data_IF_993685240542
#
_entry.id   IF_993685240542
#
_cell.length_a   1.000
_cell.length_b   1.000
_cell.length_c   1.000
_cell.angle_alpha   90.00
_cell.angle_beta   90.00
_cell.angle_gamma   90.00
#
_symmetry.space_group_name_H-M   'P 1'
#
loop_
_entity.id
_entity.type
_entity.pdbx_description
1 polymer ?
#
# COMPACT_ATOMS: atom_id res chain seq x y z
N UNK A 1 21.42 -23.49 -21.49
CA UNK A 1 20.31 -23.71 -21.01
C UNK A 1 19.27 -22.56 -20.71
N UNK A 2 18.02 -23.07 -20.33
CA UNK A 2 16.72 -21.87 -20.54
C UNK A 2 16.58 -21.72 -19.28
N UNK A 3 16.15 -20.59 -18.54
CA UNK A 3 15.32 -20.26 -17.49
C UNK A 3 13.46 -20.71 -18.15
N UNK A 4 13.27 -21.10 -17.31
CA UNK A 4 11.58 -20.90 -17.73
C UNK A 4 10.81 -20.05 -16.83
N UNK A 5 9.72 -19.12 -17.04
CA UNK A 5 9.28 -18.65 -16.30
C UNK A 5 7.91 -18.34 -16.32
N UNK A 6 7.18 -18.48 -15.53
CA UNK A 6 5.80 -18.33 -15.49
C UNK A 6 4.99 -17.14 -15.06
N UNK A 7 4.31 -16.35 -15.64
CA UNK A 7 3.48 -15.35 -15.33
C UNK A 7 2.29 -15.20 -15.64
N UNK A 8 1.52 -15.09 -14.23
CA UNK A 8 0.30 -14.80 -13.84
C UNK A 8 -0.19 -13.55 -13.78
N UNK A 9 -0.60 -12.27 -14.82
CA UNK A 9 -0.75 -11.41 -14.66
C UNK A 9 -2.38 -11.07 -14.30
N UNK A 10 -2.60 -9.91 -14.14
CA UNK A 10 -4.06 -9.41 -13.73
C UNK A 10 -4.34 -8.59 -14.63
N UNK A 11 -6.00 -7.81 -14.53
CA UNK A 11 -6.41 -6.41 -15.30
C UNK A 11 -5.66 -5.27 -14.72
N UNK A 12 -5.22 -5.05 -13.66
CA UNK A 12 -4.09 -3.96 -12.92
C UNK A 12 -2.36 -4.46 -13.47
N UNK A 13 -2.15 -5.70 -13.16
CA UNK A 13 -0.85 -5.77 -14.05
C UNK A 13 -0.48 -7.08 -14.96
N UNK A 14 -0.86 -6.31 -16.06
CA UNK A 14 -0.59 -7.42 -17.16
C UNK A 14 0.50 -8.02 -17.38
N UNK A 15 0.46 -9.87 -17.80
CA UNK A 15 1.75 -10.28 -17.39
C UNK A 15 3.03 -10.10 -18.39
N UNK A 16 2.84 -8.95 -19.60
CA UNK A 16 3.27 -8.31 -20.48
C UNK A 16 3.88 -7.40 -20.20
N UNK A 17 3.47 -6.24 -18.85
CA UNK A 17 4.37 -5.64 -18.60
C UNK A 17 5.18 -6.47 -17.73
N UNK A 18 5.32 -7.61 -16.82
CA UNK A 18 6.59 -8.17 -16.36
C UNK A 18 7.60 -8.65 -17.13
N UNK A 19 6.71 -9.37 -18.40
CA UNK A 19 7.95 -9.49 -19.73
C UNK A 19 8.61 -8.85 -20.15
N UNK A 20 8.56 -7.14 -20.31
CA UNK A 20 9.19 -6.17 -21.02
C UNK A 20 10.36 -5.92 -20.17
N UNK A 21 9.78 -5.70 -18.32
CA UNK A 21 10.68 -5.48 -17.48
C UNK A 21 11.70 -6.41 -17.91
N UNK A 22 11.60 -7.82 -17.58
CA UNK A 22 12.23 -9.02 -17.07
C UNK A 22 13.53 -8.92 -18.63
N UNK A 23 12.82 -8.69 -19.64
CA UNK A 23 13.61 -8.48 -21.06
C UNK A 23 14.62 -7.83 -21.06
N UNK A 24 14.56 -6.84 -20.88
CA UNK A 24 15.10 -5.38 -20.71
C UNK A 24 15.93 -5.50 -19.61
N UNK A 25 16.11 -5.99 -18.14
CA UNK A 25 16.95 -5.98 -17.30
C UNK A 25 17.74 -7.27 -17.20
N UNK A 26 17.23 -8.24 -18.38
CA UNK A 26 18.04 -9.78 -18.37
C UNK A 26 18.87 -9.77 -19.29
N UNK A 27 18.56 -9.18 -20.67
CA UNK A 27 19.15 -9.09 -22.48
C UNK A 27 20.40 -7.85 -21.55
N UNK A 28 20.51 -7.03 -20.90
CA UNK A 28 21.76 -5.93 -20.30
C UNK A 28 22.57 -6.98 -19.91
N UNK A 29 22.42 -7.93 -19.32
CA UNK A 29 23.87 -8.47 -18.31
C UNK A 29 24.25 -9.98 -19.28
N UNK A 30 22.96 -10.84 -19.75
CA UNK A 30 23.53 -12.11 -20.28
C UNK A 30 22.77 -11.87 -21.74
N UNK A 31 23.14 -11.46 -22.82
CA UNK A 31 22.17 -11.44 -23.82
C UNK A 31 22.23 -12.40 -24.93
N UNK A 32 23.06 -14.04 -24.47
CA UNK A 32 22.59 -15.32 -25.02
C UNK A 32 21.86 -16.62 -23.97
N UNK A 33 21.54 -15.79 -22.72
CA UNK A 33 20.36 -16.58 -21.94
C UNK A 33 18.97 -16.88 -22.62
N UNK A 34 19.11 -18.48 -22.79
CA UNK A 34 17.53 -18.20 -23.44
C UNK A 34 16.07 -18.61 -22.04
N UNK A 35 15.35 -17.93 -22.66
CA UNK A 35 14.37 -17.81 -21.68
C UNK A 35 13.30 -18.45 -22.22
N UNK A 36 12.28 -18.93 -21.75
CA UNK A 36 11.00 -19.52 -22.20
C UNK A 36 9.91 -19.10 -20.98
N UNK A 37 8.72 -18.09 -21.98
CA UNK A 37 7.90 -17.71 -21.05
C UNK A 37 6.45 -18.23 -20.70
N UNK A 38 6.02 -18.65 -19.77
CA UNK A 38 4.66 -19.38 -20.27
C UNK A 38 3.62 -18.07 -19.50
N UNK A 39 2.34 -17.75 -20.02
CA UNK A 39 1.70 -16.63 -19.89
C UNK A 39 0.16 -17.07 -19.25
N UNK A 40 -0.50 -16.35 -18.27
CA UNK A 40 -2.46 -16.11 -18.65
C UNK A 40 -1.96 -14.62 -17.70
N UNK A 41 -3.30 -14.30 -18.54
CA UNK A 41 -3.49 -12.91 -17.46
C UNK A 41 -5.07 -13.73 -17.14
N UNK A 42 -5.69 -13.65 -15.86
CA UNK A 42 -6.77 -13.40 -14.92
C UNK A 42 -7.23 -12.24 -15.56
N UNK A 43 -8.94 -12.67 -16.14
CA UNK A 43 -9.74 -11.70 -16.29
C UNK A 43 -10.53 -11.40 -15.14
N UNK A 44 -11.18 -10.02 -15.18
CA UNK A 44 -12.01 -9.70 -13.95
C UNK A 44 -12.96 -11.06 -13.72
N UNK A 45 -13.75 -11.18 -14.26
CA UNK A 45 -14.89 -12.10 -14.24
C UNK A 45 -13.99 -13.53 -13.42
N UNK A 46 -13.29 -13.83 -13.47
CA UNK A 46 -12.21 -15.11 -12.66
C UNK A 46 -11.69 -14.39 -11.40
N UNK A 47 -11.76 -12.71 -10.99
CA UNK A 47 -11.00 -12.50 -9.95
C UNK A 47 -11.54 -13.43 -8.52
N UNK A 48 -12.36 -14.28 -8.27
CA UNK A 48 -13.07 -14.68 -7.30
C UNK A 48 -11.91 -15.04 -6.38
N UNK A 49 -12.45 -14.46 -4.62
CA UNK A 49 -11.51 -14.36 -3.76
C UNK A 49 -11.04 -16.37 -3.75
N UNK A 50 -9.95 -16.58 -3.42
CA UNK A 50 -10.09 -18.27 -2.85
C UNK A 50 -10.22 -17.79 -1.17
N UNK A 51 -10.99 -18.42 -0.54
CA UNK A 51 -10.99 -18.80 0.94
C UNK A 51 -10.20 -19.92 1.35
N UNK A 52 -9.10 -19.73 1.62
CA UNK A 52 -7.85 -19.97 2.58
C UNK A 52 -7.97 -19.81 3.73
N UNK A 53 -7.19 -21.17 4.57
CA UNK A 53 -6.47 -20.41 6.38
C UNK A 53 -5.38 -20.03 5.74
N UNK A 54 -4.38 -20.71 4.55
CA UNK A 54 -3.20 -20.67 4.12
C UNK A 54 -2.13 -19.21 3.87
N UNK A 55 -3.38 -18.37 2.59
CA UNK A 55 -3.36 -17.20 2.21
C UNK A 55 -4.23 -16.64 1.92
N UNK A 56 -4.30 -15.19 2.58
CA UNK A 56 -5.41 -14.24 2.24
C UNK A 56 -4.99 -13.12 0.87
N UNK A 57 -6.49 -12.58 0.79
CA UNK A 57 -5.88 -11.73 -1.07
C UNK A 57 -5.96 -12.25 -2.04
N UNK A 58 -6.09 -13.68 -1.99
CA UNK A 58 -5.84 -14.62 -3.55
C UNK A 58 -6.96 -14.35 -4.21
N UNK A 59 -6.67 -14.24 -5.34
CA UNK A 59 -7.49 -14.71 -6.49
C UNK A 59 -7.45 -15.90 -7.02
N UNK A 60 -8.21 -16.10 -8.06
CA UNK A 60 -8.24 -17.07 -9.43
C UNK A 60 -8.04 -18.94 -8.33
N UNK A 61 -7.97 -19.30 -9.46
CA UNK A 61 -7.82 -20.97 -8.60
C UNK A 61 -6.66 -21.17 -9.13
N UNK A 62 -6.31 -22.14 -8.23
CA UNK A 62 -4.72 -23.29 -7.72
C UNK A 62 -4.56 -24.27 -9.22
N UNK A 63 -5.46 -24.71 -9.61
CA UNK A 63 -5.12 -25.40 -10.31
C UNK A 63 -4.96 -24.92 -11.81
N UNK A 64 -5.53 -23.23 -12.07
CA UNK A 64 -4.86 -22.55 -13.45
C UNK A 64 -3.47 -21.83 -13.13
N UNK A 65 -2.93 -22.10 -12.00
CA UNK A 65 -1.47 -21.71 -11.45
C UNK A 65 -0.40 -22.54 -11.45
N UNK A 66 -0.69 -24.01 -11.20
CA UNK A 66 -0.10 -25.53 -11.54
C UNK A 66 -0.03 -25.69 -13.06
N UNK A 67 -1.25 -25.55 -13.77
CA UNK A 67 -1.29 -25.49 -15.18
C UNK A 67 0.33 -24.72 -15.47
N UNK A 68 0.25 -23.27 -15.53
CA UNK A 68 1.24 -22.82 -16.36
C UNK A 68 2.48 -22.88 -15.66
N UNK A 69 3.04 -22.95 -14.00
CA UNK A 69 3.87 -23.10 -13.44
C UNK A 69 4.77 -24.37 -13.24
N UNK A 70 3.49 -25.50 -13.45
CA UNK A 70 4.49 -27.03 -13.40
C UNK A 70 5.41 -27.55 -13.60
N UNK A 71 6.04 -26.50 -15.22
CA UNK A 71 7.46 -26.67 -15.92
C UNK A 71 8.45 -25.44 -15.20
N UNK A 72 7.66 -24.14 -14.59
CA UNK A 72 8.69 -23.17 -14.41
C UNK A 72 9.35 -23.22 -13.18
N UNK A 73 11.01 -22.70 -13.67
CA UNK A 73 11.82 -21.90 -12.32
C UNK A 73 11.24 -21.22 -11.52
N UNK A 74 10.85 -20.12 -12.25
CA UNK A 74 10.37 -19.21 -11.60
C UNK A 74 9.03 -18.64 -12.20
N UNK A 75 8.04 -18.03 -10.96
CA UNK A 75 6.79 -17.99 -11.11
C UNK A 75 6.41 -16.41 -10.62
N UNK A 76 5.46 -15.49 -11.67
CA UNK A 76 5.10 -14.12 -11.04
C UNK A 76 3.88 -14.20 -11.18
N UNK A 77 3.84 -13.32 -9.83
CA UNK A 77 2.22 -13.02 -9.97
C UNK A 77 1.88 -12.00 -8.85
N UNK A 78 0.64 -11.07 -9.02
CA UNK A 78 0.15 -10.33 -7.91
C UNK A 78 -0.44 -11.03 -6.98
N UNK A 79 -1.62 -11.83 -7.28
CA UNK A 79 -2.79 -12.14 -6.73
C UNK A 79 -3.27 -13.58 -6.89
N UNK A 80 -2.16 -14.74 -7.53
CA UNK A 80 -2.97 -15.75 -7.69
C UNK A 80 -2.20 -16.73 -6.37
N UNK A 81 -2.96 -17.17 -6.14
CA UNK A 81 -2.62 -18.41 -4.81
C UNK A 81 -1.68 -18.96 -5.21
N UNK A 82 -0.43 -19.04 -4.25
CA UNK A 82 0.61 -20.11 -3.80
C UNK A 82 0.20 -20.55 -2.47
N UNK A 83 -0.26 -21.67 -2.68
CA UNK A 83 -0.70 -22.68 -1.23
C UNK A 83 0.52 -23.76 -1.26
N UNK A 84 0.33 -24.56 -0.04
CA UNK A 84 1.10 -25.47 -0.21
C UNK A 84 0.78 -26.45 -1.28
N UNK A 85 -0.63 -26.78 -1.96
CA UNK A 85 -0.69 -27.43 -3.07
C UNK A 85 -0.29 -27.07 -3.79
N UNK A 86 -0.20 -25.88 -4.35
CA UNK A 86 0.29 -25.27 -5.98
C UNK A 86 1.81 -25.39 -5.43
N UNK A 87 2.31 -25.39 -4.40
CA UNK A 87 4.06 -25.66 -4.38
C UNK A 87 4.45 -27.25 -4.41
N UNK A 88 3.87 -28.23 -4.36
CA UNK A 88 3.52 -29.36 -4.24
C UNK A 88 3.81 -30.08 -5.96
N UNK A 89 3.21 -29.50 -6.60
CA UNK A 89 2.50 -29.46 -7.94
C UNK A 89 3.53 -29.01 -8.96
N UNK A 90 4.42 -27.98 -8.36
CA UNK A 90 5.33 -27.15 -9.08
C UNK A 90 6.68 -27.31 -8.66
N UNK A 91 7.13 -28.53 -8.87
CA UNK A 91 8.85 -29.40 -8.84
C UNK A 91 9.48 -28.75 -9.04
N UNK A 92 9.85 -27.95 -9.94
CA UNK A 92 10.55 -27.13 -10.35
C UNK A 92 11.11 -25.80 -10.12
N UNK A 93 9.79 -25.38 -9.38
CA UNK A 93 9.89 -24.15 -9.07
C UNK A 93 10.91 -23.55 -7.99
N UNK A 94 11.93 -22.23 -8.08
CA UNK A 94 12.67 -22.10 -7.51
C UNK A 94 12.47 -20.40 -6.71
N UNK A 95 11.78 -20.11 -7.64
CA UNK A 95 11.60 -19.17 -7.02
C UNK A 95 9.69 -18.11 -6.95
N UNK A 96 9.44 -17.86 -6.60
CA UNK A 96 7.86 -16.74 -6.58
C UNK A 96 8.26 -15.53 -6.11
N UNK A 97 7.95 -14.64 -7.73
CA UNK A 97 8.43 -13.06 -7.54
C UNK A 97 6.81 -12.62 -7.24
N UNK A 98 6.12 -12.03 -5.99
CA UNK A 98 4.58 -11.90 -5.76
C UNK A 98 5.24 -9.84 -5.95
N UNK A 99 4.31 -9.20 -7.29
CA UNK A 99 4.20 -8.38 -7.21
C UNK A 99 2.98 -7.38 -6.26
N UNK A 100 3.58 -8.01 -5.35
CA UNK A 100 2.74 -6.99 -3.95
C UNK A 100 3.84 -6.53 -2.84
N UNK A 101 3.34 -5.40 -1.82
CA UNK A 101 4.44 -5.00 -1.13
C UNK A 101 4.86 -5.56 0.11
N UNK A 102 3.31 -6.84 0.07
CA UNK A 102 3.69 -8.03 1.28
C UNK A 102 2.74 -9.18 0.39
N UNK A 103 3.60 -10.50 0.85
CA UNK A 103 3.18 -11.56 -0.07
C UNK A 103 2.11 -12.05 0.69
N UNK A 104 1.13 -11.86 1.19
CA UNK A 104 -0.08 -12.51 1.64
C UNK A 104 -0.71 -14.08 0.96
N UNK A 105 -0.81 -13.56 -0.06
CA UNK A 105 -1.56 -14.62 -1.17
C UNK A 105 -0.07 -16.26 -1.08
N UNK A 106 0.63 -15.80 -0.90
CA UNK A 106 2.16 -17.25 -0.89
C UNK A 106 1.74 -17.85 0.07
N UNK A 107 2.23 -19.38 0.80
CA UNK A 107 1.94 -19.86 1.97
C UNK A 107 3.93 -19.47 2.05
N UNK A 108 4.21 -18.53 3.08
CA UNK A 108 5.60 -18.94 3.56
C UNK A 108 6.04 -19.78 4.34
N UNK A 109 5.43 -20.84 4.83
CA UNK A 109 5.97 -21.59 5.86
C UNK A 109 6.32 -22.85 4.76
N UNK A 110 5.17 -23.36 3.64
CA UNK A 110 5.39 -23.93 2.84
C UNK A 110 6.67 -23.56 1.97
N UNK A 111 6.60 -22.18 1.66
CA UNK A 111 7.65 -21.81 0.37
C UNK A 111 9.01 -22.32 1.02
N UNK A 112 9.36 -21.88 2.05
CA UNK A 112 10.89 -22.35 2.85
C UNK A 112 10.56 -23.33 2.52
N UNK A 113 9.81 -24.45 3.08
CA UNK A 113 10.07 -25.83 3.23
C UNK A 113 10.99 -26.36 2.52
N UNK A 114 9.94 -26.14 1.32
CA UNK A 114 10.67 -26.58 0.10
C UNK A 114 11.51 -25.69 -1.03
N UNK A 115 12.44 -24.98 -0.08
CA UNK A 115 13.62 -24.32 -0.75
C UNK A 115 13.19 -23.27 -1.97
N UNK A 116 11.82 -22.36 -2.08
CA UNK A 116 11.16 -21.92 -2.95
C UNK A 116 11.57 -20.57 -2.28
N UNK A 117 12.34 -19.78 -2.77
CA UNK A 117 12.88 -18.11 -2.06
C UNK A 117 11.34 -17.34 -2.79
N UNK A 118 10.95 -15.98 -1.67
CA UNK A 118 10.12 -15.26 -2.42
C UNK A 118 10.16 -14.52 -2.23
N UNK A 119 10.43 -13.72 -3.29
CA UNK A 119 10.59 -12.16 -3.55
C UNK A 119 9.46 -10.97 -3.66
N UNK A 120 9.57 -10.27 -3.27
CA UNK A 120 8.16 -9.09 -3.21
C UNK A 120 8.53 -7.95 -3.51
N UNK A 121 7.37 -6.86 -3.65
CA UNK A 121 8.00 -5.44 -4.52
C UNK A 121 7.52 -4.95 -3.29
N UNK A 122 8.21 -4.20 -2.30
CA UNK A 122 7.65 -3.31 -1.17
C UNK A 122 8.17 -1.82 -1.97
N UNK A 123 7.23 -0.91 -1.45
CA UNK A 123 7.51 0.43 -2.12
C UNK A 123 7.15 0.95 -3.11
N UNK A 124 6.53 0.26 -4.17
CA UNK A 124 5.47 0.35 -5.39
C UNK A 124 4.97 1.41 -5.32
N UNK A 125 4.03 1.58 -4.75
CA UNK A 125 3.22 2.51 -4.30
C UNK A 125 3.55 4.08 -3.46
N UNK A 126 4.90 4.41 -3.02
CA UNK A 126 4.97 4.90 -1.93
C UNK A 126 4.39 6.20 -2.81
N UNK A 127 5.05 7.07 -3.57
CA UNK A 127 4.81 8.14 -4.43
C UNK A 127 3.20 8.52 -4.33
N UNK A 128 2.17 7.06 -4.66
CA UNK A 128 0.70 7.38 -5.03
C UNK A 128 -0.02 7.55 -4.08
N UNK A 129 0.34 6.56 -2.16
CA UNK A 129 -0.29 7.16 -1.05
C UNK A 129 0.08 8.46 -0.80
N UNK A 130 1.52 8.94 -1.08
CA UNK A 130 2.33 10.21 -0.79
C UNK A 130 0.95 11.39 -1.21
N UNK A 131 1.30 11.03 -2.46
CA UNK A 131 0.25 12.35 -3.17
C UNK A 131 -1.30 12.32 -3.07
N UNK A 132 -1.91 11.04 -2.89
CA UNK A 132 -3.30 11.20 -2.56
C UNK A 132 -3.16 11.23 -1.39
N UNK A 133 -2.62 11.31 -0.26
CA UNK A 133 -2.87 11.58 1.69
C UNK A 133 -2.98 13.19 1.18
N UNK A 134 -1.61 13.33 0.61
CA UNK A 134 -1.58 15.20 0.75
C UNK A 134 -2.56 16.08 -0.05
N UNK A 135 -3.02 15.73 -0.92
CA UNK A 135 -3.93 15.59 -2.00
C UNK A 135 -5.48 16.49 -1.02
N UNK A 136 -5.42 14.68 0.11
CA UNK A 136 -7.06 14.76 0.80
C UNK A 136 -6.77 15.71 1.96
N UNK A 137 -5.35 15.56 2.23
CA UNK A 137 -5.60 16.77 3.68
C UNK A 137 -5.34 18.31 2.87
N UNK A 138 -5.03 18.58 2.11
CA UNK A 138 -5.33 20.00 1.16
C UNK A 138 -6.97 19.77 1.01
N UNK A 139 -7.59 18.73 0.38
CA UNK A 139 -8.70 18.91 -0.27
C UNK A 139 -9.78 18.89 1.10
N UNK A 140 -9.35 18.44 2.24
CA UNK A 140 -10.33 18.47 3.77
C UNK A 140 -10.15 20.03 4.16
N UNK A 141 -8.87 20.04 4.25
CA UNK A 141 -8.66 21.76 5.30
C UNK A 141 -8.64 22.91 4.39
N UNK A 142 -8.65 22.68 2.94
CA UNK A 142 -9.71 24.25 1.80
C UNK A 142 -10.66 24.26 1.59
N UNK A 143 -11.42 22.97 2.00
CA UNK A 143 -12.38 22.84 1.21
C UNK A 143 -12.71 22.97 -0.35
N UNK A 144 -11.82 22.32 -1.05
CA UNK A 144 -11.79 22.51 -2.66
C UNK A 144 -12.81 21.54 -3.23
N UNK A 145 -13.31 20.82 -2.81
CA UNK A 145 -14.83 20.24 -3.18
C UNK A 145 -15.61 20.75 -3.26
N UNK A 146 -15.94 21.44 -2.20
CA UNK A 146 -17.08 22.23 -1.88
C UNK A 146 -17.05 23.73 -2.57
N UNK A 147 -16.15 24.21 -2.85
CA UNK A 147 -15.75 25.11 -3.94
C UNK A 147 -16.34 24.91 -5.47
N UNK A 148 -15.55 23.71 -5.70
CA UNK A 148 -16.13 22.88 -6.72
C UNK A 148 -17.50 22.95 -7.12
N UNK A 149 -18.56 22.37 -5.97
CA UNK A 149 -19.74 21.99 -6.46
C UNK A 149 -20.69 23.51 -6.08
N UNK A 150 -19.76 24.22 -5.33
CA UNK A 150 -20.62 25.62 -5.06
C UNK A 150 -21.03 26.47 -6.55
N UNK A 151 -19.34 26.36 -7.44
CA UNK A 151 -18.99 26.67 -8.82
C UNK A 151 -20.56 25.98 -9.71
N UNK A 152 -20.12 24.51 -9.57
CA UNK A 152 -21.38 23.49 -10.82
C UNK A 152 -22.67 23.65 -10.00
N UNK A 153 -22.66 24.11 -8.54
CA UNK A 153 -24.82 24.70 -8.33
C UNK A 153 -24.90 26.01 -8.91
N UNK A 154 -24.46 26.36 -10.10
CA UNK A 154 -24.62 28.13 -10.30
C UNK A 154 -24.87 28.83 -8.37
N UNK A 155 -23.63 28.74 -7.59
CA UNK A 155 -24.09 29.59 -6.48
C UNK A 155 -23.01 30.90 -6.64
N UNK A 156 -22.60 30.94 -7.33
CA UNK A 156 -21.65 32.06 -7.39
C UNK A 156 -21.97 33.16 -8.69
N UNK A 157 -22.56 34.10 -7.76
CA UNK A 157 -23.57 34.90 -8.63
C UNK A 157 -22.67 36.36 -8.80
N UNK A 158 -21.58 36.77 -8.24
CA UNK A 158 -20.81 37.86 -7.82
C UNK A 158 -19.82 37.83 -7.00
N UNK A 159 -19.15 38.38 -7.45
CA UNK A 159 -17.15 38.13 -6.68
C UNK A 159 -17.41 39.04 -5.55
N UNK A 160 -18.08 40.09 -5.20
CA UNK A 160 -17.79 40.42 -4.17
C UNK A 160 -19.12 39.83 -2.97
N UNK A 161 -19.94 39.76 -3.38
CA UNK A 161 -21.06 39.20 -2.19
C UNK A 161 -20.63 37.84 -1.67
N UNK A 162 -20.46 36.92 -2.58
CA UNK A 162 -19.48 35.67 -2.39
C UNK A 162 -18.50 35.57 -1.72
N UNK A 163 -17.93 36.50 -1.28
CA UNK A 163 -16.18 36.56 -1.11
C UNK A 163 -16.49 35.70 0.60
N UNK A 164 -17.57 36.05 1.46
CA UNK A 164 -17.79 35.96 3.00
C UNK A 164 -18.93 34.46 2.86
N UNK A 165 -19.04 34.14 1.76
CA UNK A 165 -20.29 32.67 0.88
C UNK A 165 -19.19 31.78 0.88
N UNK A 166 -18.02 32.07 0.16
CA UNK A 166 -17.48 30.84 -0.22
C UNK A 166 -16.76 29.70 0.53
N UNK A 167 -17.02 28.43 0.46
CA UNK A 167 -16.24 27.46 1.15
C UNK A 167 -14.82 27.93 1.26
N UNK A 168 -15.02 27.90 2.48
CA UNK A 168 -13.38 28.53 2.56
C UNK A 168 -12.91 27.47 3.94
N UNK A 169 -11.36 27.33 4.27
CA UNK A 169 -10.85 26.71 4.89
C UNK A 169 -9.85 27.41 5.66
N UNK A 170 -8.35 26.71 6.28
CA UNK A 170 -7.54 27.05 6.69
C UNK A 170 -5.83 26.57 5.53
N UNK A 171 -5.22 27.22 6.00
CA UNK A 171 -3.68 26.71 5.60
C UNK A 171 -2.80 25.61 6.32
N UNK A 172 -2.04 25.08 6.19
CA UNK A 172 -1.31 24.13 6.39
C UNK A 172 0.12 24.55 6.56
N UNK A 173 0.34 25.63 6.20
CA UNK A 173 1.19 26.89 6.77
C UNK A 173 1.38 26.96 8.06
N UNK A 174 2.32 26.28 9.01
CA UNK A 174 2.28 26.50 10.31
C UNK A 174 1.67 25.95 10.90
N UNK A 175 0.77 25.09 10.77
CA UNK A 175 0.04 24.06 11.27
C UNK A 175 0.76 23.35 11.87
N UNK A 176 0.23 22.73 12.91
CA UNK A 176 0.72 21.11 13.56
C UNK A 176 0.59 19.97 12.62
N UNK A 177 1.24 19.40 12.33
CA UNK A 177 0.85 17.58 11.70
C UNK A 177 1.24 16.58 12.34
N UNK A 178 0.61 15.77 12.71
CA UNK A 178 0.54 14.46 13.79
C UNK A 178 0.95 13.27 12.83
N UNK A 179 2.27 12.59 12.38
CA UNK A 179 2.50 11.76 11.39
C UNK A 179 2.67 10.58 12.38
N UNK A 180 1.91 9.84 12.52
CA UNK A 180 1.60 7.99 13.56
C UNK A 180 2.51 7.39 12.14
N UNK A 181 3.57 6.62 12.49
CA UNK A 181 4.71 5.93 11.99
C UNK A 181 5.23 6.12 10.85
N UNK A 182 6.88 6.62 11.01
CA UNK A 182 7.95 7.18 9.99
C UNK A 182 8.17 6.09 9.40
N UNK A 183 7.50 4.78 8.54
CA UNK A 183 8.21 4.11 7.55
C UNK A 183 8.39 5.16 6.17
N UNK A 184 8.18 4.48 5.08
CA UNK A 184 8.63 4.78 3.65
C UNK A 184 7.50 6.18 3.42
N UNK A 185 6.30 5.94 3.67
CA UNK A 185 5.33 6.87 3.21
C UNK A 185 5.18 7.85 4.15
N UNK A 186 5.46 7.94 5.55
CA UNK A 186 5.57 8.75 6.85
C UNK A 186 6.56 9.47 6.64
N UNK A 187 7.59 9.23 6.02
CA UNK A 187 9.08 9.73 5.81
C UNK A 187 9.09 10.74 4.66
N UNK A 188 8.66 9.57 3.50
CA UNK A 188 8.45 11.05 2.46
C UNK A 188 6.97 12.24 2.23
N UNK A 189 6.00 11.64 3.14
CA UNK A 189 5.39 12.63 3.57
C UNK A 189 5.90 13.88 4.51
N UNK A 190 6.57 13.21 5.24
CA UNK A 190 7.28 14.48 6.46
C UNK A 190 7.87 15.20 5.90
N UNK A 191 8.94 15.06 4.64
CA UNK A 191 9.58 16.05 4.19
C UNK A 191 8.75 16.74 3.07
N UNK A 192 7.82 16.54 2.80
CA UNK A 192 6.69 16.77 1.80
C UNK A 192 5.85 18.16 2.51
N UNK A 193 5.42 17.79 3.98
CA UNK A 193 4.99 18.80 4.76
C UNK A 193 5.91 19.83 5.42
N UNK A 194 6.59 19.90 6.04
CA UNK A 194 7.76 20.51 6.00
C UNK A 194 8.29 21.81 5.01
N UNK A 195 7.85 21.20 3.62
CA UNK A 195 8.60 22.33 2.76
C UNK A 195 7.15 22.96 2.28
N UNK A 196 6.36 22.17 2.64
CA UNK A 196 4.61 23.51 2.53
C UNK A 196 4.51 24.35 4.08
N UNK A 197 5.86 24.08 5.11
CA UNK A 197 6.07 25.23 5.97
C UNK A 197 5.31 24.57 7.38
N UNK A 198 4.48 23.23 7.63
CA UNK A 198 3.70 22.81 7.98
C UNK A 198 4.91 22.29 9.82
N UNK A 199 4.71 22.49 10.70
CA UNK A 199 4.89 21.91 12.23
C UNK A 199 4.91 20.28 11.87
N UNK A 200 5.92 19.84 11.92
CA UNK A 200 5.34 18.47 11.51
C UNK A 200 5.83 17.25 13.27
N UNK A 201 5.37 16.89 13.91
CA UNK A 201 5.54 15.67 14.93
C UNK A 201 5.62 14.38 14.53
N UNK A 202 5.98 13.55 15.01
CA UNK A 202 6.25 12.44 14.34
C UNK A 202 6.03 11.20 15.81
N UNK A 203 5.46 10.37 15.66
CA UNK A 203 5.45 9.17 16.31
C UNK A 203 5.87 7.65 15.56
N UNK A 204 7.28 7.40 15.81
CA UNK A 204 7.05 5.66 15.75
C UNK A 204 8.11 5.07 16.90
N UNK A 205 7.48 4.36 17.10
CA UNK A 205 7.74 3.35 17.94
C UNK A 205 9.18 2.60 17.99
N UNK A 206 9.63 2.26 16.30
CA UNK A 206 10.63 1.77 15.52
C UNK A 206 12.18 2.85 15.97
N UNK A 207 12.46 3.44 16.94
CA UNK A 207 13.28 4.60 17.03
C UNK A 207 14.17 4.06 16.20
N UNK A 208 14.95 2.95 16.07
CA UNK A 208 15.90 2.66 15.04
C UNK A 208 15.78 3.18 13.30
N UNK A 209 14.82 3.60 13.11
CA UNK A 209 14.02 3.64 11.74
C UNK A 209 14.53 5.51 11.64
N UNK A 210 14.42 5.90 12.71
CA UNK A 210 14.11 7.74 12.84
C UNK A 210 15.78 8.23 11.65
N UNK A 211 15.59 8.64 10.85
CA UNK A 211 16.26 9.68 10.06
C UNK A 211 16.85 11.03 10.91
N UNK A 212 17.71 11.48 10.42
CA UNK A 212 17.94 12.60 11.25
C UNK A 212 16.55 13.95 11.17
N UNK A 213 15.66 13.81 10.12
CA UNK A 213 14.40 14.61 9.96
C UNK A 213 13.52 14.07 11.10
N UNK A 214 13.46 12.62 11.15
CA UNK A 214 12.42 11.62 12.23
C UNK A 214 13.03 11.70 13.58
N UNK A 215 14.26 11.98 13.88
CA UNK A 215 14.97 11.98 15.25
C UNK A 215 14.26 13.60 16.20
N UNK A 216 14.71 14.54 15.17
CA UNK A 216 14.32 15.92 15.46
C UNK A 216 12.93 16.25 15.45
N UNK A 217 11.80 15.89 14.81
CA UNK A 217 10.28 16.01 15.06
C UNK A 217 10.07 14.93 15.62
N UNK A 218 10.66 13.61 16.60
CA UNK A 218 9.81 13.11 17.22
C UNK A 218 9.31 13.01 18.76
N UNK A 219 7.87 12.23 18.27
CA UNK A 219 7.09 13.01 19.50
C UNK A 219 6.63 11.51 20.61
N UNK A 220 5.73 11.97 20.98
CA UNK A 220 4.99 10.80 21.98
C UNK A 220 3.36 11.07 21.30
N UNK A 221 2.55 10.54 21.28
CA UNK A 221 1.48 9.87 20.95
C UNK A 221 0.17 10.77 21.64
N UNK A 222 0.80 10.95 22.94
CA UNK A 222 0.01 12.27 24.23
C UNK A 222 -0.16 13.48 23.08
N UNK A 223 1.52 13.71 22.92
CA UNK A 223 1.88 15.25 22.83
C UNK A 223 1.14 15.60 21.15
N UNK A 224 1.36 14.77 20.17
CA UNK A 224 0.15 14.79 19.31
C UNK A 224 -0.89 14.74 19.30
N UNK A 225 -1.31 14.20 19.98
CA UNK A 225 -3.07 14.33 20.35
C UNK A 225 -3.19 15.59 21.02
N UNK A 226 -2.55 16.34 22.18
CA UNK A 226 -2.72 17.24 22.38
C UNK A 226 -2.28 18.66 21.65
N UNK A 227 -1.19 18.19 20.79
CA UNK A 227 -0.76 19.71 19.91
C UNK A 227 -1.45 19.05 18.36
N UNK A 228 -1.34 18.48 17.72
CA UNK A 228 -1.81 18.44 16.10
C UNK A 228 -2.96 19.43 15.89
N UNK A 229 -3.45 20.09 14.49
CA UNK A 229 -4.27 20.49 14.17
C UNK A 229 -4.69 19.23 13.06
N UNK A 230 -4.21 18.75 12.48
CA UNK A 230 -4.47 16.90 11.76
C UNK A 230 -3.40 15.92 11.94
N UNK A 231 -4.19 14.77 11.99
CA UNK A 231 -3.44 13.36 12.83
C UNK A 231 -3.65 12.60 11.26
N UNK A 232 -2.34 12.40 10.60
CA UNK A 232 -1.91 11.66 9.59
C UNK A 232 -1.28 9.76 9.88
N UNK A 233 -1.94 8.85 9.24
CA UNK A 233 -2.39 7.65 10.30
C UNK A 233 -0.95 6.58 8.70
N UNK A 234 0.08 6.21 8.95
CA UNK A 234 0.90 5.31 7.92
C UNK A 234 1.59 4.21 9.05
N UNK A 235 1.11 4.17 10.00
CA UNK A 235 1.49 2.69 10.51
C UNK A 235 0.80 0.86 10.40
N UNK A 236 1.32 0.49 10.29
CA UNK A 236 0.95 -0.63 10.53
C UNK A 236 0.26 -1.09 12.07
N UNK A 237 -0.62 -1.83 11.80
CA UNK A 237 -1.20 -2.81 13.27
C UNK A 237 -0.49 -2.91 14.29
N UNK A 238 -0.78 -2.84 15.15
CA UNK A 238 -0.06 -3.39 16.55
C UNK A 238 -0.13 -4.69 16.59
N UNK A 239 0.93 -5.59 16.79
CA UNK A 239 1.12 -7.04 17.33
C UNK A 239 0.02 -7.69 17.93
N UNK A 240 -0.51 -6.58 18.91
CA UNK A 240 -1.92 -6.98 19.90
C UNK A 240 -3.21 -6.71 19.43
N UNK A 241 -3.47 -6.42 17.89
CA UNK A 241 -4.36 -5.55 17.36
C UNK A 241 -5.29 -5.16 17.97
N UNK A 242 -4.34 -4.16 19.01
CA UNK A 242 -5.39 -3.02 19.02
C UNK A 242 -4.65 -2.02 18.10
N UNK A 243 -6.24 -0.66 18.28
CA UNK A 243 -6.46 0.23 17.62
C UNK A 243 -4.89 0.98 18.25
N UNK A 244 -4.59 1.80 17.17
CA UNK A 244 -3.84 3.41 17.87
C UNK A 244 -4.29 4.39 18.04
N UNK A 245 -5.46 4.54 17.81
CA UNK A 245 -6.20 5.73 18.41
C UNK A 245 -7.57 4.96 18.63
N UNK A 246 -7.84 5.08 19.80
CA UNK A 246 -8.55 4.56 20.74
C UNK A 246 -9.78 5.45 20.83
N UNK A 247 -11.34 5.51 21.25
CA UNK A 247 -12.37 6.33 21.38
C UNK A 247 -11.47 6.83 23.12
N UNK A 248 -10.74 6.48 23.99
CA UNK A 248 -10.51 7.03 25.02
C UNK A 248 -9.80 8.57 24.71
N UNK A 249 -8.82 8.24 23.68
CA UNK A 249 -7.79 9.27 22.79
C UNK A 249 -8.22 10.46 22.40
N UNK A 250 -9.46 10.50 21.65
CA UNK A 250 -9.93 11.57 21.66
C UNK A 250 -10.76 12.81 22.17
N UNK A 251 -10.53 12.35 23.88
CA UNK A 251 -10.39 13.39 24.73
C UNK A 251 -9.43 14.21 24.76
N UNK A 252 -8.39 13.59 24.54
CA UNK A 252 -6.68 14.16 24.41
C UNK A 252 -6.80 15.56 23.41
N UNK A 253 -7.60 15.36 22.52
CA UNK A 253 -7.24 15.99 21.49
C UNK A 253 -7.78 17.70 21.63
N UNK A 254 -7.03 18.27 22.18
CA UNK A 254 -7.37 19.84 21.97
C UNK A 254 -8.22 20.69 21.00
N UNK A 255 -6.88 20.32 20.16
CA UNK A 255 -7.18 21.38 18.97
C UNK A 255 -8.36 20.66 18.17
N UNK A 256 -9.27 19.59 18.41
CA UNK A 256 -10.18 18.73 17.76
C UNK A 256 -9.71 18.71 16.60
N UNK A 257 -8.36 18.41 15.90
CA UNK A 257 -7.81 17.67 14.91
C UNK A 257 -8.59 16.97 13.64
N UNK A 258 -8.17 17.13 11.98
CA UNK A 258 -8.69 16.35 11.24
C UNK A 258 -7.74 14.81 11.21
N UNK A 259 -8.33 13.91 11.30
CA UNK A 259 -8.14 12.73 11.28
C UNK A 259 -8.08 12.28 9.54
N UNK A 260 -6.79 11.92 9.34
CA UNK A 260 -6.60 10.89 8.25
C UNK A 260 -6.46 9.56 8.10
N UNK A 261 -7.07 8.78 7.29
CA UNK A 261 -6.05 7.63 7.09
C UNK A 261 -6.09 6.67 6.05
N UNK A 262 -4.84 7.08 5.42
CA UNK A 262 -4.84 5.53 4.06
C UNK A 262 -4.35 4.35 4.58
N UNK A 263 -4.03 3.86 5.71
CA UNK A 263 -2.61 2.44 6.16
C UNK A 263 -4.02 1.97 6.33
N UNK A 264 -4.54 1.23 7.25
CA UNK A 264 -5.35 0.42 7.59
C UNK A 264 -6.38 1.12 8.61
N UNK A 265 -7.67 0.18 8.07
CA UNK A 265 -8.82 0.46 8.95
C UNK A 265 -8.71 0.22 10.38
N UNK A 266 -7.87 -0.87 10.72
CA UNK A 266 -7.89 -1.47 12.21
C UNK A 266 -7.33 -0.63 13.15
N UNK A 267 -6.40 0.71 12.72
CA UNK A 267 -5.76 1.62 13.15
C UNK A 267 -6.50 2.50 13.89
N UNK A 268 -7.79 2.64 13.70
CA UNK A 268 -8.34 3.56 14.40
C UNK A 268 -9.62 3.22 13.85
N UNK A 269 -11.23 2.61 14.51
CA UNK A 269 -11.89 2.04 14.59
C UNK A 269 -13.10 3.32 14.16
N UNK A 270 -13.83 2.87 12.79
CA UNK A 270 -14.86 3.73 12.17
C UNK A 270 -15.78 3.70 13.08
N UNK A 271 -16.35 3.30 13.66
CA UNK A 271 -17.43 3.48 14.80
C UNK A 271 -16.96 4.73 15.96
N UNK A 272 -15.55 4.64 16.19
CA UNK A 272 -14.76 5.63 17.12
C UNK A 272 -14.61 6.78 16.65
N UNK A 273 -14.26 6.92 15.26
CA UNK A 273 -14.10 8.27 14.93
C UNK A 273 -15.70 9.32 14.70
N UNK A 274 -16.66 7.82 14.22
CA UNK A 274 -18.14 8.42 14.02
C UNK A 274 -18.93 9.38 15.35
N UNK A 275 -18.05 9.04 16.11
CA UNK A 275 -18.94 9.30 17.89
C UNK A 275 -17.63 10.06 18.31
N UNK A 276 -16.75 10.17 17.84
CA UNK A 276 -16.11 11.17 18.27
C UNK A 276 -16.21 12.68 17.34
N UNK A 277 -16.80 12.34 16.13
CA UNK A 277 -16.71 13.12 15.16
C UNK A 277 -18.38 13.63 15.92
N UNK A 278 -19.63 13.37 16.24
CA UNK A 278 -20.66 13.57 16.72
C UNK A 278 -20.40 14.34 18.00
N UNK A 279 -19.49 13.76 18.95
CA UNK A 279 -18.80 14.65 20.11
C UNK A 279 -18.25 15.78 19.98
N UNK A 280 -18.28 16.76 18.52
CA UNK A 280 -17.31 17.53 18.61
C UNK A 280 -15.60 17.53 19.32
N UNK A 281 -15.11 16.34 19.31
CA UNK A 281 -13.98 16.10 19.40
C UNK A 281 -13.35 16.17 18.57
N UNK A 282 -13.26 15.83 17.50
CA UNK A 282 -12.72 16.34 15.91
C UNK A 282 -13.24 16.95 15.26
N UNK A 283 -12.39 17.45 14.16
CA UNK A 283 -13.37 18.43 13.15
C UNK A 283 -14.11 17.55 12.16
N UNK A 284 -13.45 16.51 11.80
CA UNK A 284 -13.64 15.45 10.45
C UNK A 284 -12.52 14.73 10.59
N UNK A 285 -12.70 13.95 9.31
CA UNK A 285 -12.12 12.82 9.17
C UNK A 285 -12.11 12.82 7.47
N UNK A 286 -10.82 12.09 7.23
CA UNK A 286 -10.72 11.17 5.56
C UNK A 286 -10.07 9.82 5.79
N UNK A 287 -11.34 9.37 5.21
CA UNK A 287 -10.78 7.26 4.96
C UNK A 287 -10.48 7.35 3.66
N UNK A 288 -9.30 6.06 3.36
CA UNK A 288 -9.23 5.68 2.51
C UNK A 288 -9.74 4.20 2.40
N UNK A 289 -9.30 3.56 3.51
CA UNK A 289 -9.50 2.22 4.00
C UNK A 289 -11.04 2.29 5.26
N UNK A 290 -11.37 0.77 5.37
CA UNK A 290 -12.39 0.60 5.90
C UNK A 290 -12.67 -1.10 6.65
N UNK A 291 -13.17 -0.80 7.50
CA UNK A 291 -13.70 -2.24 8.42
C UNK A 291 -14.16 -3.41 7.60
N UNK A 292 -14.95 -3.12 6.62
CA UNK A 292 -15.23 -3.65 5.82
C UNK A 292 -15.61 -3.31 3.99
N UNK A 293 -15.09 -3.70 3.35
CA UNK A 293 -14.68 -3.30 1.53
C UNK A 293 -14.89 -4.22 0.64
N UNK A 294 -16.35 -3.66 0.04
CA UNK A 294 -16.88 -2.63 -0.38
C UNK A 294 -17.87 -2.19 0.96
N UNK A 295 -17.84 -0.86 1.35
CA UNK A 295 -18.76 -0.27 2.68
C UNK A 295 -20.30 -0.86 1.94
N UNK A 296 -21.00 -0.92 2.87
CA UNK A 296 -22.51 -1.29 2.27
C UNK A 296 -23.16 0.35 2.65
N UNK A 297 -24.01 0.21 1.51
CA UNK A 297 -24.90 1.19 1.54
C UNK A 297 -25.52 1.86 2.42
N UNK A 298 -25.70 0.91 3.52
CA UNK A 298 -26.47 1.10 4.70
C UNK A 298 -26.17 1.70 6.10
N UNK A 299 -24.43 1.21 6.21
CA UNK A 299 -23.59 2.13 6.93
C UNK A 299 -23.56 3.15 7.25
N UNK A 300 -23.58 3.70 8.60
CA UNK A 300 -23.62 5.13 9.28
C UNK A 300 -22.40 6.19 8.60
N UNK A 301 -21.06 5.06 8.05
CA UNK A 301 -20.45 5.97 7.33
C UNK A 301 -20.80 6.50 5.83
N UNK A 302 -21.81 6.52 4.99
CA UNK A 302 -22.82 7.34 4.13
C UNK A 302 -23.46 8.02 4.71
N UNK A 303 -24.27 7.83 5.91
CA UNK A 303 -25.27 8.65 6.38
C UNK A 303 -24.06 10.43 7.28
N UNK A 304 -22.91 9.47 7.32
CA UNK A 304 -21.66 11.05 8.12
C UNK A 304 -21.29 11.69 6.80
N UNK A 305 -21.70 11.48 5.37
CA UNK A 305 -20.81 11.98 4.61
C UNK A 305 -21.19 13.83 4.91
N UNK A 306 -19.98 14.66 4.56
CA UNK A 306 -20.30 16.14 4.81
C UNK A 306 -19.04 17.10 4.58
N UNK A 307 -19.55 18.31 4.13
CA UNK A 307 -18.37 19.00 4.18
C UNK A 307 -16.91 18.84 5.43
N UNK A 308 -16.98 17.86 6.08
CA UNK A 308 -16.10 17.60 6.72
C UNK A 308 -15.08 15.96 6.46
N UNK A 309 -16.25 15.32 6.12
CA UNK A 309 -15.95 14.00 6.02
C UNK A 309 -16.03 13.07 4.70
N UNK A 310 -14.86 13.17 4.18
CA UNK A 310 -14.72 12.57 2.75
C UNK A 310 -14.06 11.19 3.03
N UNK A 311 -14.71 10.34 2.00
CA UNK A 311 -14.31 8.99 1.58
C UNK A 311 -13.87 8.56 0.34
N UNK A 312 -12.85 7.86 0.58
CA UNK A 312 -12.76 7.09 -0.89
C UNK A 312 -12.33 5.93 -0.78
N UNK A 313 -12.63 4.91 -2.20
CA UNK A 313 -12.88 3.63 -2.02
C UNK A 313 -11.19 2.79 -2.05
N UNK A 314 -10.85 3.18 -1.33
CA UNK A 314 -9.20 2.16 -0.94
C UNK A 314 -8.05 2.44 -2.21
N UNK A 315 -8.41 3.83 -2.89
CA UNK A 315 -7.52 4.15 -3.76
C UNK A 315 -5.78 5.09 -4.18
N UNK A 316 -5.88 5.11 -2.30
CA UNK A 316 -4.57 5.86 -2.49
C UNK A 316 -3.32 4.98 -2.78
N UNK A 317 -3.49 3.77 -2.64
CA UNK A 317 -2.40 2.90 -3.44
C UNK A 317 -2.67 2.36 -4.75
N UNK A 318 -3.38 3.19 -5.45
CA UNK A 318 -3.44 2.76 -6.79
C UNK A 318 -2.82 4.36 -8.17
N UNK A 319 -2.48 3.89 -8.79
CA UNK A 319 -2.06 4.30 -10.11
C UNK A 319 -1.49 4.00 -11.56
N UNK A 320 -1.69 4.61 -12.65
CA UNK A 320 -1.39 3.77 -13.69
C UNK A 320 0.25 3.58 -13.92
N UNK A 321 1.37 4.03 -12.65
CA UNK A 321 2.98 3.87 -12.64
C UNK A 321 2.66 2.62 -11.98
N UNK A 322 2.11 2.00 -10.99
CA UNK A 322 2.14 0.96 -9.95
C UNK A 322 2.54 0.02 -10.96
N UNK A 323 1.70 -0.43 -12.34
CA UNK A 323 2.27 -1.84 -12.64
C UNK A 323 3.66 -1.83 -13.44
N UNK A 324 3.89 -0.69 -13.97
CA UNK A 324 5.64 -0.45 -14.56
C UNK A 324 6.99 -0.24 -13.31
N UNK A 325 6.53 0.32 -12.07
CA UNK A 325 7.16 0.22 -10.75
C UNK A 325 7.16 -0.92 -10.47
N UNK A 326 5.85 -1.83 -10.50
CA UNK A 326 5.96 -3.18 -9.65
C UNK A 326 7.12 -4.17 -10.74
N UNK A 327 7.07 -3.87 -11.93
CA UNK A 327 7.72 -5.01 -12.63
C UNK A 327 9.07 -4.65 -13.06
N UNK A 328 9.28 -3.48 -12.73
CA UNK A 328 10.90 -3.15 -12.48
C UNK A 328 11.71 -3.27 -11.54
N UNK A 329 10.79 -3.04 -10.21
CA UNK A 329 11.14 -4.25 -8.49
C UNK A 329 11.49 -5.51 -8.88
N UNK A 330 10.45 -6.41 -9.63
CA UNK A 330 10.64 -7.67 -9.76
C UNK A 330 11.45 -8.22 -10.60
N UNK A 331 11.62 -7.41 -11.37
CA UNK A 331 12.81 -7.42 -12.75
C UNK A 331 14.28 -7.32 -11.94
N UNK A 332 14.91 -6.73 -11.86
CA UNK A 332 16.06 -6.09 -10.62
C UNK A 332 16.06 -6.95 -9.75
N UNK A 333 15.30 -7.09 -9.02
CA UNK A 333 15.38 -8.74 -8.10
C UNK A 333 15.85 -9.80 -8.56
N UNK A 334 15.05 -10.29 -10.10
CA UNK A 334 15.14 -11.58 -10.48
C UNK A 334 17.02 -11.21 -10.95
N UNK A 335 17.11 -10.28 -11.59
CA UNK A 335 18.32 -9.97 -12.08
C UNK A 335 19.53 -10.11 -11.30
N UNK A 336 19.35 -9.81 -10.19
CA UNK A 336 20.41 -10.34 -8.85
C UNK A 336 20.94 -11.25 -8.55
N UNK A 337 19.79 -12.12 -8.91
CA UNK A 337 19.98 -13.49 -8.72
C UNK A 337 20.88 -14.55 -10.19
N UNK A 338 20.12 -13.78 -11.60
CA UNK A 338 20.87 -14.33 -12.35
C UNK A 338 22.51 -14.13 -12.32
N UNK A 339 22.89 -13.02 -11.78
CA UNK A 339 24.58 -12.05 -11.61
C UNK A 339 24.89 -12.99 -9.96
N UNK A 340 24.03 -14.02 -9.34
CA UNK A 340 24.74 -14.57 -7.84
C UNK A 340 24.61 -13.96 -7.29
N UNK A 341 24.13 -12.79 -7.00
CA UNK A 341 23.67 -11.60 -6.20
C UNK A 341 22.70 -12.06 -5.31
N UNK A 342 22.94 -11.11 -4.38
CA UNK A 342 21.57 -11.47 -3.00
C UNK A 342 20.49 -10.45 -3.06
N UNK A 343 19.34 -10.74 -3.74
CA UNK A 343 17.70 -9.58 -3.68
C UNK A 343 18.10 -9.28 -2.50
N UNK A 344 18.04 -7.54 -2.86
CA UNK A 344 17.20 -7.19 -1.30
C UNK A 344 15.77 -7.46 -0.78
N UNK A 345 14.63 -7.71 -1.43
CA UNK A 345 13.39 -7.64 -1.18
C UNK A 345 13.15 -9.25 -1.01
N UNK A 346 13.56 -10.11 -0.02
CA UNK A 346 13.27 -11.73 0.41
C UNK A 346 12.40 -11.59 1.30
N UNK A 347 10.95 -12.75 1.51
CA UNK A 347 10.71 -12.79 2.72
C UNK A 347 11.22 -13.63 3.48
N UNK A 348 11.96 -15.22 2.99
CA UNK A 348 12.24 -15.99 3.36
C UNK A 348 13.90 -16.16 3.39
N UNK A 349 14.92 -15.47 3.49
CA UNK A 349 16.53 -15.64 3.63
C UNK A 349 17.29 -16.92 3.61
N UNK A 350 16.45 -17.34 4.19
CA UNK A 350 16.83 -19.33 4.73
C UNK A 350 17.27 -19.85 3.71
N UNK A 351 16.50 -19.74 2.66
CA UNK A 351 16.84 -20.53 1.22
C UNK A 351 17.41 -19.91 -0.01
N UNK A 352 18.34 -18.76 0.51
CA UNK A 352 19.10 -17.86 -0.90
C UNK A 352 20.14 -18.95 -1.01
N UNK A 353 20.87 -19.27 -0.50
CA UNK A 353 22.11 -20.15 -0.76
C UNK A 353 21.68 -21.38 -1.89
N UNK A 354 20.41 -22.26 -0.95
CA UNK A 354 20.30 -23.25 -2.07
C UNK A 354 19.63 -22.74 -3.40
N UNK A 355 18.80 -21.80 -3.50
CA UNK A 355 18.13 -21.39 -4.40
C UNK A 355 18.88 -20.66 -6.02
N UNK A 356 20.31 -19.97 -5.32
CA UNK A 356 21.27 -19.42 -6.17
C UNK A 356 21.89 -20.78 -6.55
N UNK A 357 22.45 -21.64 -5.82
CA UNK A 357 23.09 -23.34 -6.52
C UNK A 357 22.21 -23.47 -7.26
N UNK A 358 21.10 -23.14 -7.32
CA UNK A 358 19.75 -24.32 -8.21
C UNK A 358 20.22 -23.13 -9.18
N UNK A 359 19.51 -21.96 -9.61
CA UNK A 359 20.24 -21.38 -10.45
C UNK A 359 21.05 -21.18 -11.51
N UNK A 360 22.41 -21.46 -10.92
CA UNK A 360 23.64 -21.29 -11.57
C UNK A 360 23.91 -22.77 -12.20
N UNK A 361 23.17 -23.37 -12.18
CA UNK A 361 23.03 -25.14 -12.51
C UNK A 361 21.91 -24.64 -13.77
N UNK A 362 21.00 -24.12 -13.83
CA UNK A 362 20.52 -23.57 -15.07
C UNK A 362 20.98 -22.81 -15.83
N UNK A 363 21.81 -21.57 -15.57
CA UNK A 363 22.57 -20.27 -16.32
C UNK A 363 23.70 -21.19 -17.25
#
# INVERSE_FOLDING_TARGET
MTIKIAIIGDPFIPSKTFKLSLEKHIKLIRPKISIKFFFKDLKEKNLKPLISKEVSEAFGNQNDVIKIAKNANILITTFAPITEYVLENCKNLLIVACGRGGPINVNMTASTKKNVMVLYAPGRNIDAVVEYTLANIINLVRKIPQAIDYVKKNKWKTPLEDTFRKPSGFEIHKKTIGVIGYGAIGKKLTRVLEALGSNVLIYEPYKKQLDKIGKKNNSSLENIFKNADIITIHARINKNGKPLISIKDFNKMKKKPYIINTSRSQCVESKSLIKAYKMKKIKGFYLDVFDKEPISSNSELYKTINDNIVLTPHAAGVSRDIPSKTAEIIAEEIKKIIQSQTPKFITNPKVVSVVKKNIKKLL
#
